data_IF_817971004991
#
_entry.id   IF_817971004991
#
_cell.length_a   1.000
_cell.length_b   1.000
_cell.length_c   1.000
_cell.angle_alpha   90.00
_cell.angle_beta   90.00
_cell.angle_gamma   90.00
#
_symmetry.space_group_name_H-M   'P 1'
#
loop_
_entity.id
_entity.type
_entity.pdbx_description
1 polymer ?
#
# COMPACT_ATOMS: atom_id res chain seq x y z
N UNK A 1 -7.05 -17.49 -9.50
CA UNK A 1 -7.38 -16.69 -9.50
C UNK A 1 -8.37 -15.46 -8.53
N UNK A 2 -7.20 -14.55 -8.31
CA UNK A 2 -7.64 -13.88 -7.53
C UNK A 2 -9.32 -13.34 -7.19
N UNK A 3 -9.55 -13.87 -5.38
CA UNK A 3 -10.91 -12.91 -5.04
C UNK A 3 -11.34 -11.46 -5.50
N UNK A 4 -12.25 -10.87 -5.69
CA UNK A 4 -12.58 -9.60 -5.46
C UNK A 4 -12.24 -8.93 -4.52
N UNK A 5 -12.41 -9.26 -2.78
CA UNK A 5 -11.51 -8.98 -2.03
C UNK A 5 -10.03 -8.34 -1.93
N UNK A 6 -9.30 -9.79 -3.08
CA UNK A 6 -7.82 -9.51 -3.22
C UNK A 6 -7.56 -8.07 -4.34
N UNK A 7 -8.45 -7.88 -5.05
CA UNK A 7 -8.36 -6.89 -5.45
C UNK A 7 -8.47 -5.45 -4.90
N UNK A 8 -8.94 -5.61 -3.87
CA UNK A 8 -9.88 -3.80 -3.05
C UNK A 8 -8.64 -4.27 -2.35
N UNK A 9 -7.63 -5.09 -1.60
CA UNK A 9 -6.68 -5.12 -1.19
C UNK A 9 -5.76 -3.75 -0.84
N UNK A 10 -5.44 -2.90 -0.11
CA UNK A 10 -3.92 -2.08 -0.02
C UNK A 10 -2.80 -2.42 -1.23
N UNK A 11 -2.83 -4.04 -0.80
CA UNK A 11 -1.52 -4.74 -1.88
C UNK A 11 -2.17 -5.95 -2.10
N UNK A 12 -2.34 -5.35 -3.89
CA UNK A 12 -2.76 -6.45 -4.74
C UNK A 12 -1.36 -6.93 -5.18
N UNK A 13 -1.52 -7.95 -5.91
CA UNK A 13 -0.48 -8.81 -7.11
C UNK A 13 0.46 -7.56 -7.78
N UNK A 14 -0.53 -6.09 -8.38
CA UNK A 14 -0.30 -5.71 -9.45
C UNK A 14 0.78 -4.43 -9.18
N UNK A 15 0.44 -4.22 -7.49
CA UNK A 15 1.26 -3.08 -6.91
C UNK A 15 2.45 -3.87 -6.43
N UNK A 16 2.57 -5.08 -5.80
CA UNK A 16 3.57 -6.02 -5.93
C UNK A 16 4.89 -6.09 -6.99
N UNK A 17 4.04 -6.62 -8.22
CA UNK A 17 4.72 -6.07 -9.22
C UNK A 17 5.05 -4.90 -9.96
N UNK A 18 4.14 -3.62 -9.79
CA UNK A 18 4.94 -2.30 -10.11
C UNK A 18 6.25 -1.86 -9.11
N UNK A 19 6.31 -2.58 -7.98
CA UNK A 19 7.16 -1.94 -6.68
C UNK A 19 8.40 -3.10 -7.36
N UNK A 20 7.81 -4.17 -7.92
CA UNK A 20 9.66 -4.69 -8.27
C UNK A 20 10.36 -4.33 -9.18
N UNK A 21 9.75 -3.67 -10.11
CA UNK A 21 10.50 -3.02 -11.44
C UNK A 21 11.33 -1.80 -10.46
N UNK A 22 11.01 -1.48 -9.20
CA UNK A 22 11.47 -0.09 -8.55
C UNK A 22 12.76 -0.63 -7.77
N UNK A 23 12.65 -2.52 -7.67
CA UNK A 23 13.83 -2.88 -6.82
C UNK A 23 14.65 -3.18 -7.89
N UNK A 24 16.58 -2.84 -7.04
CA UNK A 24 17.60 -3.14 -7.72
C UNK A 24 18.18 -3.65 -7.31
N UNK A 25 18.99 -3.80 -6.23
CA UNK A 25 19.72 -4.58 -5.47
C UNK A 25 19.37 -5.42 -4.20
N UNK A 26 18.46 -3.97 -3.52
CA UNK A 26 17.92 -4.19 -2.38
C UNK A 26 17.13 -5.45 -2.01
N UNK A 27 16.45 -5.74 -3.24
CA UNK A 27 15.41 -6.78 -3.37
C UNK A 27 16.00 -8.18 -2.48
N UNK A 28 17.47 -8.33 -2.52
CA UNK A 28 18.35 -9.07 -1.60
C UNK A 28 18.20 -8.90 -0.23
N UNK A 29 18.19 -7.89 0.17
CA UNK A 29 18.16 -7.59 2.06
C UNK A 29 16.67 -7.56 2.12
N UNK A 30 16.04 -6.49 1.53
CA UNK A 30 14.60 -7.12 1.73
C UNK A 30 14.04 -8.31 1.67
N UNK A 31 14.16 -9.87 1.08
CA UNK A 31 14.26 -11.07 1.11
C UNK A 31 14.46 -11.85 2.44
N UNK A 32 15.57 -10.94 2.92
CA UNK A 32 15.81 -11.54 4.20
C UNK A 32 15.00 -11.03 5.57
N UNK A 33 14.97 -9.60 5.00
CA UNK A 33 13.81 -9.24 6.32
C UNK A 33 12.21 -9.65 6.02
N UNK A 34 11.73 -9.89 5.17
CA UNK A 34 10.64 -11.29 4.98
C UNK A 34 10.71 -12.28 4.89
N UNK A 35 12.03 -12.57 5.45
CA UNK A 35 11.84 -14.27 6.44
C UNK A 35 12.08 -14.94 5.58
N UNK A 36 13.12 -14.99 4.03
CA UNK A 36 13.52 -15.53 2.88
C UNK A 36 14.71 -16.28 3.38
N UNK A 37 14.98 -17.16 3.71
CA UNK A 37 16.17 -18.71 3.73
C UNK A 37 17.54 -17.69 2.58
N UNK A 38 18.80 -18.47 2.49
CA UNK A 38 19.54 -18.61 1.69
C UNK A 38 19.50 -19.20 0.80
N UNK A 39 18.83 -20.42 0.94
CA UNK A 39 18.55 -21.02 -0.07
C UNK A 39 17.22 -20.85 -1.36
N UNK A 40 16.61 -20.09 -0.80
CA UNK A 40 15.41 -19.37 -0.97
C UNK A 40 15.72 -18.22 -2.20
N UNK A 41 16.79 -17.31 -1.84
CA UNK A 41 17.07 -16.33 -2.45
C UNK A 41 18.30 -16.68 -3.16
N UNK A 42 18.75 -17.73 -2.76
CA UNK A 42 19.81 -18.50 -4.18
C UNK A 42 18.90 -18.96 -5.38
N UNK A 43 17.34 -19.54 -5.00
CA UNK A 43 17.01 -20.02 -6.08
C UNK A 43 16.35 -18.69 -7.34
N UNK A 44 16.10 -17.57 -6.58
CA UNK A 44 15.33 -16.48 -7.15
C UNK A 44 16.90 -16.01 -8.21
N UNK A 45 17.60 -16.15 -7.55
CA UNK A 45 19.05 -16.30 -8.46
C UNK A 45 19.22 -16.79 -9.72
N UNK A 46 18.56 -17.96 -9.55
CA UNK A 46 18.91 -18.37 -10.61
C UNK A 46 18.11 -18.73 -11.39
N UNK A 47 16.67 -17.64 -10.84
CA UNK A 47 15.68 -17.84 -11.64
C UNK A 47 15.87 -16.98 -12.98
N UNK A 48 16.54 -16.14 -13.36
CA UNK A 48 16.75 -15.00 -13.85
C UNK A 48 18.19 -13.87 -13.94
N UNK A 49 18.74 -13.90 -14.87
CA UNK A 49 19.93 -12.46 -14.89
C UNK A 49 19.53 -11.17 -14.42
N UNK A 50 18.23 -11.37 -14.68
CA UNK A 50 17.64 -10.02 -14.48
C UNK A 50 17.14 -9.59 -13.35
N UNK A 51 17.27 -8.31 -12.32
CA UNK A 51 17.47 -8.22 -10.81
C UNK A 51 15.32 -7.70 -10.65
N UNK A 52 15.47 -7.21 -12.03
CA UNK A 52 14.03 -7.00 -11.97
C UNK A 52 12.86 -8.43 -11.67
N UNK A 53 13.50 -9.31 -12.23
CA UNK A 53 13.16 -10.67 -12.51
C UNK A 53 13.03 -11.17 -11.13
N UNK A 54 14.14 -10.99 -10.64
CA UNK A 54 14.56 -11.86 -9.68
C UNK A 54 13.34 -11.16 -8.06
N UNK A 55 13.66 -9.66 -8.25
CA UNK A 55 12.76 -9.13 -7.43
C UNK A 55 11.22 -9.16 -7.43
N UNK A 56 10.90 -9.59 -8.35
CA UNK A 56 9.60 -9.36 -9.12
C UNK A 56 9.29 -11.20 -8.44
N UNK A 57 9.99 -12.09 -9.00
CA UNK A 57 9.74 -13.79 -8.32
C UNK A 57 9.47 -13.69 -6.71
N UNK A 58 10.79 -12.91 -5.74
CA UNK A 58 10.39 -12.76 -5.07
C UNK A 58 9.84 -12.36 -4.06
N UNK A 59 9.11 -11.45 -4.15
CA UNK A 59 7.90 -10.24 -3.53
C UNK A 59 6.35 -11.10 -4.66
N UNK A 60 6.59 -12.35 -5.57
CA UNK A 60 5.08 -12.52 -5.33
C UNK A 60 4.99 -14.05 -5.09
N UNK A 61 6.23 -14.47 -4.68
CA UNK A 61 6.21 -15.60 -3.67
C UNK A 61 6.24 -15.01 -2.16
N UNK A 62 6.23 -14.02 -1.59
CA UNK A 62 6.04 -13.42 -0.24
C UNK A 62 4.54 -12.98 -0.56
N UNK A 63 4.09 -12.46 -1.62
CA UNK A 63 2.56 -11.98 -1.52
C UNK A 63 1.54 -13.31 -1.52
N UNK A 64 2.40 -14.24 -1.96
CA UNK A 64 1.32 -15.82 -2.29
C UNK A 64 1.60 -16.25 -0.46
N UNK A 65 3.15 -16.25 0.15
CA UNK A 65 3.13 -16.73 1.52
C UNK A 65 2.23 -16.34 2.46
N UNK A 66 1.99 -14.73 2.47
CA UNK A 66 1.36 -13.63 3.01
C UNK A 66 0.00 -13.47 3.22
N UNK A 67 -0.88 -14.23 2.86
CA UNK A 67 -2.04 -14.64 2.54
C UNK A 67 -2.87 -14.56 3.91
N UNK A 68 -2.58 -15.40 4.67
CA UNK A 68 -3.11 -15.61 6.56
C UNK A 68 -2.86 -14.31 7.05
N UNK A 69 -2.18 -13.34 6.96
CA UNK A 69 -1.41 -12.40 7.82
C UNK A 69 -2.16 -11.27 7.55
N UNK A 70 -2.82 -10.71 8.60
CA UNK A 70 -3.78 -9.93 8.60
C UNK A 70 -3.24 -8.57 8.72
N UNK A 71 -1.45 -8.86 9.02
CA UNK A 71 -0.69 -7.53 9.09
C UNK A 71 0.55 -7.54 7.83
N UNK A 72 0.11 -7.96 6.65
CA UNK A 72 1.05 -8.01 5.23
C UNK A 72 1.36 -6.69 5.20
N UNK A 73 0.62 -5.97 5.30
CA UNK A 73 1.19 -4.29 4.41
C UNK A 73 2.27 -3.78 5.23
N UNK A 74 1.67 -4.03 6.69
CA UNK A 74 2.93 -3.85 7.98
C UNK A 74 4.21 -4.32 7.63
N UNK A 75 4.31 -5.72 7.27
CA UNK A 75 5.01 -6.17 7.49
C UNK A 75 5.59 -6.39 5.66
N UNK A 76 5.17 -6.15 4.76
CA UNK A 76 6.07 -5.27 3.88
C UNK A 76 6.64 -3.48 3.56
N UNK A 77 5.82 -3.24 4.29
CA UNK A 77 6.18 -1.66 4.77
C UNK A 77 7.84 -1.71 5.15
N UNK A 78 7.58 -2.59 6.83
CA UNK A 78 9.09 -2.04 7.69
C UNK A 78 9.90 -3.52 6.98
N UNK A 79 9.75 -3.97 6.13
CA UNK A 79 10.84 -4.76 4.94
C UNK A 79 11.66 -3.73 4.24
N UNK A 80 10.71 -3.29 3.68
CA UNK A 80 11.31 -1.75 2.58
C UNK A 80 11.76 -0.87 3.48
N UNK A 81 11.28 -0.03 4.68
CA UNK A 81 12.41 0.89 5.58
C UNK A 81 13.53 0.04 5.67
N UNK A 82 13.86 -1.29 6.22
CA UNK A 82 14.91 -1.61 6.73
C UNK A 82 15.57 -2.00 5.56
N UNK A 83 15.55 -2.55 4.54
CA UNK A 83 16.31 -2.78 3.53
C UNK A 83 16.39 -1.34 2.48
N UNK A 84 16.06 -0.16 3.02
CA UNK A 84 16.31 1.19 2.55
C UNK A 84 15.81 2.27 1.82
N UNK A 85 14.92 1.35 1.39
CA UNK A 85 13.71 1.63 0.78
C UNK A 85 12.49 2.55 1.19
N UNK A 86 12.88 3.25 2.10
CA UNK A 86 11.91 4.49 2.71
C UNK A 86 10.93 4.94 1.73
N UNK A 87 11.25 5.61 0.26
CA UNK A 87 10.74 5.75 -0.59
C UNK A 87 9.22 4.64 -1.00
N UNK A 88 9.49 3.87 -1.41
CA UNK A 88 8.88 2.54 -1.51
C UNK A 88 7.32 2.25 -0.12
N UNK A 89 8.30 2.15 0.57
CA UNK A 89 7.38 2.19 2.18
C UNK A 89 6.55 2.95 2.66
N UNK A 90 7.28 4.64 2.15
CA UNK A 90 6.14 5.76 2.93
C UNK A 90 4.79 5.63 1.42
N UNK A 91 5.39 4.97 -0.27
CA UNK A 91 4.16 5.21 -0.83
C UNK A 91 3.38 3.64 -0.63
N UNK A 92 3.59 2.93 0.09
CA UNK A 92 2.34 2.25 0.53
C UNK A 92 1.99 2.18 1.84
N UNK A 93 2.67 3.58 2.85
CA UNK A 93 1.34 3.54 3.90
C UNK A 93 0.71 5.04 3.38
N UNK A 94 1.06 5.69 2.42
CA UNK A 94 -0.21 6.86 1.77
C UNK A 94 -1.26 6.11 1.01
N UNK A 95 -0.79 4.69 0.46
CA UNK A 95 -2.11 3.88 0.12
C UNK A 95 -3.26 3.18 0.73
N UNK A 96 -2.11 2.79 1.77
CA UNK A 96 -2.66 2.41 3.21
C UNK A 96 -3.87 3.55 3.69
N UNK A 97 -2.98 4.34 3.85
CA UNK A 97 -3.83 5.75 4.34
C UNK A 97 -4.99 5.89 3.44
N UNK A 98 -4.93 5.66 2.07
CA UNK A 98 -6.16 6.09 1.05
C UNK A 98 -7.11 5.36 1.25
N UNK A 99 -7.28 4.26 1.55
CA UNK A 99 -7.88 3.03 1.94
C UNK A 99 -8.68 3.28 2.82
N UNK A 100 -7.92 3.13 3.99
CA UNK A 100 -8.00 3.10 5.71
C UNK A 100 -9.55 4.35 5.70
N UNK A 101 -9.30 5.73 5.16
CA UNK A 101 -9.49 7.05 4.96
C UNK A 101 -11.16 7.17 4.46
N UNK A 102 -11.16 6.09 3.31
CA UNK A 102 -12.31 6.06 2.53
C UNK A 102 -14.12 4.64 3.41
N UNK A 103 -13.18 4.35 4.05
CA UNK A 103 -13.91 3.21 5.45
C UNK A 103 -14.28 3.70 6.41
N UNK A 104 -15.60 4.20 6.28
CA UNK A 104 -16.50 4.23 7.16
C UNK A 104 -16.47 5.60 8.18
N UNK A 105 -15.42 6.27 8.66
CA UNK A 105 -14.97 7.34 9.62
C UNK A 105 -13.63 7.75 9.39
N UNK A 106 -13.53 9.14 9.13
CA UNK A 106 -11.95 9.99 9.27
C UNK A 106 -11.56 10.03 10.87
N UNK A 107 -11.17 9.83 11.71
CA UNK A 107 -10.25 10.42 12.62
C UNK A 107 -8.89 10.92 12.03
N UNK A 108 -8.40 12.19 11.50
CA UNK A 108 -7.10 12.87 11.26
C UNK A 108 -6.21 12.46 12.51
N UNK A 109 -4.76 12.52 12.21
CA UNK A 109 -3.80 12.77 13.16
C UNK A 109 -3.75 14.10 13.69
N UNK A 110 -4.05 14.03 15.10
CA UNK A 110 -4.03 15.37 16.12
C UNK A 110 -3.27 16.82 15.70
N UNK A 111 -2.77 16.65 14.16
CA UNK A 111 -1.98 17.92 13.54
C UNK A 111 -2.55 18.82 12.50
N UNK A 112 -3.67 18.90 12.77
CA UNK A 112 -4.46 19.80 12.22
C UNK A 112 -5.45 20.58 12.77
N UNK A 113 -5.31 21.67 12.97
CA UNK A 113 -6.18 22.43 13.84
C UNK A 113 -7.71 22.55 13.31
N UNK A 114 -8.18 22.28 12.20
CA UNK A 114 -9.67 22.44 11.19
C UNK A 114 -10.06 20.87 11.50
N UNK A 115 -10.83 21.03 11.58
CA UNK A 115 -11.93 19.31 11.34
C UNK A 115 -12.37 19.62 9.80
N UNK A 116 -11.88 19.31 8.43
CA UNK A 116 -12.05 18.97 7.19
C UNK A 116 -13.14 17.54 7.14
N UNK A 117 -14.13 17.92 7.58
CA UNK A 117 -15.51 16.68 7.62
C UNK A 117 -15.76 16.68 5.89
N UNK A 118 -15.01 15.55 5.52
CA UNK A 118 -15.57 15.04 4.01
C UNK A 118 -16.36 14.43 3.95
N UNK A 119 -17.51 15.00 3.59
CA UNK A 119 -18.86 14.16 2.87
C UNK A 119 -19.13 14.19 1.74
N UNK A 120 -18.59 11.98 2.22
CA UNK A 120 -18.96 11.20 0.62
C UNK A 120 -20.32 11.90 -0.34
N UNK A 121 -20.31 12.61 -1.24
CA UNK A 121 -21.14 13.23 -2.02
C UNK A 121 -21.84 11.89 -3.01
N UNK A 122 -21.85 11.14 -2.60
CA UNK A 122 -22.84 9.96 -3.51
C UNK A 122 -23.74 10.43 -3.76
N UNK A 123 -24.60 11.98 -4.92
CA UNK A 123 -25.93 12.25 -4.79
C UNK A 123 -26.79 12.91 -3.83
N UNK A 124 -25.89 13.72 -3.16
CA UNK A 124 -26.46 14.78 -2.33
C UNK A 124 -26.35 16.36 -3.02
N UNK A 125 -27.05 16.67 -4.38
CA UNK A 125 -26.59 18.19 -4.69
C UNK A 125 -27.49 18.98 -4.00
N UNK A 126 -28.59 18.34 -3.36
CA UNK A 126 -29.59 19.59 -2.74
C UNK A 126 -28.76 20.29 -1.24
N UNK A 127 -28.08 19.28 -0.47
CA UNK A 127 -27.56 19.42 0.66
C UNK A 127 -25.93 20.14 0.91
N UNK A 128 -25.87 20.13 -0.32
CA UNK A 128 -24.85 21.19 -1.28
C UNK A 128 -24.96 22.59 -1.60
N UNK A 129 -26.46 22.76 -2.21
CA UNK A 129 -26.93 24.03 -2.66
C UNK A 129 -27.50 24.70 -1.11
N UNK A 130 -28.12 24.26 -0.06
CA UNK A 130 -28.42 24.79 1.48
C UNK A 130 -26.99 25.59 2.23
N UNK A 131 -25.92 24.59 1.64
CA UNK A 131 -24.65 24.86 2.39
C UNK A 131 -23.87 26.70 1.74
N UNK A 132 -23.97 26.19 0.80
CA UNK A 132 -23.63 27.45 -0.40
C UNK A 132 -24.64 28.48 0.17
N UNK A 133 -26.12 28.52 0.07
CA UNK A 133 -26.82 29.25 0.21
C UNK A 133 -26.42 30.02 1.45
N UNK A 134 -26.28 29.47 3.12
CA UNK A 134 -26.08 29.52 4.06
C UNK A 134 -24.63 30.77 4.78
N UNK A 135 -23.68 29.89 3.35
CA UNK A 135 -22.39 30.86 3.31
C UNK A 135 -22.72 31.81 2.73
N UNK A 136 -23.32 32.63 2.19
CA UNK A 136 -23.82 33.38 1.45
C UNK A 136 -24.48 34.54 2.05
N UNK A 137 -25.14 34.21 3.48
CA UNK A 137 -25.97 34.83 3.87
C UNK A 137 -24.85 35.12 5.16
N UNK A 138 -23.62 35.71 5.48
CA UNK A 138 -22.70 35.77 6.46
C UNK A 138 -21.26 36.12 5.78
N UNK A 139 -21.42 37.00 4.63
CA UNK A 139 -20.59 37.57 4.13
C UNK A 139 -21.66 38.75 3.43
#
# INVERSE_FOLDING_TARGET
MPSKAQEDAVINLKSVQEMSRELGFEWTVLAYELGFSRTEVHQFHTTSTEKTVQARSMLECWYERSWDKSNKTKLLQNGLERAGRRDLAERLRCLHWGHQKLSRRVELPSAFPFLITVHRTIENRDGLRRINDLSRRFT
#
